data_IF_057168335798
#
_entry.id   IF_057168335798
#
_cell.length_a   1.000
_cell.length_b   1.000
_cell.length_c   1.000
_cell.angle_alpha   90.00
_cell.angle_beta   90.00
_cell.angle_gamma   90.00
#
_symmetry.space_group_name_H-M   'P 1'
#
loop_
_entity.id
_entity.type
_entity.pdbx_description
1 polymer ?
#
# COMPACT_ATOMS: atom_id res chain seq x y z
N UNK A 1 13.06 -10.72 11.45
CA UNK A 1 13.07 -9.16 11.53
C UNK A 1 12.53 -8.87 12.99
N UNK A 2 12.04 -9.61 13.81
CA UNK A 2 11.76 -9.63 15.21
C UNK A 2 12.93 -9.35 16.33
N UNK A 3 13.89 -10.54 16.10
CA UNK A 3 14.84 -10.68 16.54
C UNK A 3 16.07 -9.99 15.83
N UNK A 4 16.51 -9.72 15.09
CA UNK A 4 16.65 -8.37 14.64
C UNK A 4 16.81 -7.60 15.29
N UNK A 5 15.72 -6.85 15.11
CA UNK A 5 14.78 -5.25 15.37
C UNK A 5 14.96 -5.06 17.06
N UNK A 6 14.85 -6.54 17.57
CA UNK A 6 15.34 -6.60 19.37
C UNK A 6 16.57 -6.01 19.39
N UNK A 7 17.48 -7.27 18.92
CA UNK A 7 18.79 -7.25 18.70
C UNK A 7 19.66 -5.69 18.87
N UNK A 8 19.02 -5.11 17.79
CA UNK A 8 19.42 -3.90 17.34
C UNK A 8 19.33 -2.94 18.44
N UNK A 9 18.01 -2.84 18.73
CA UNK A 9 17.43 -1.80 19.93
C UNK A 9 17.54 -1.96 20.86
N UNK A 10 17.61 -3.39 21.67
CA UNK A 10 17.84 -3.65 23.20
C UNK A 10 19.53 -2.63 23.84
N UNK A 11 18.72 -1.92 25.09
CA UNK A 11 19.88 -1.29 25.96
C UNK A 11 21.06 -2.49 25.63
N UNK A 12 22.32 -2.03 25.58
CA UNK A 12 23.68 -3.10 25.77
C UNK A 12 24.14 -2.63 26.88
N UNK A 13 24.25 -3.43 28.02
CA UNK A 13 24.97 -2.30 29.24
C UNK A 13 26.32 -2.94 29.22
N UNK A 14 26.88 -3.73 28.76
CA UNK A 14 28.33 -4.40 28.67
C UNK A 14 28.64 -4.12 27.00
N UNK A 15 30.08 -4.77 27.18
CA UNK A 15 31.50 -4.41 26.13
C UNK A 15 30.84 -5.67 25.58
N UNK A 16 30.72 -6.98 25.80
CA UNK A 16 30.35 -8.61 25.64
C UNK A 16 29.11 -8.26 24.78
N UNK A 17 28.08 -7.65 25.07
CA UNK A 17 26.56 -7.63 24.52
C UNK A 17 26.36 -6.50 23.42
N UNK A 18 27.74 -5.38 23.24
CA UNK A 18 28.25 -4.87 22.11
C UNK A 18 28.47 -5.55 20.91
N UNK A 19 29.56 -6.70 21.37
CA UNK A 19 30.31 -7.90 20.32
C UNK A 19 28.65 -8.20 19.76
N UNK A 20 28.34 -8.99 20.67
CA UNK A 20 27.18 -9.98 20.42
C UNK A 20 26.45 -9.60 18.66
N UNK A 21 26.27 -8.17 18.89
CA UNK A 21 25.41 -7.76 17.89
C UNK A 21 26.34 -7.37 16.31
N UNK A 22 28.02 -7.64 16.87
CA UNK A 22 28.48 -7.42 15.43
C UNK A 22 28.39 -8.55 14.15
N UNK A 23 28.06 -9.48 14.53
CA UNK A 23 27.67 -10.28 13.45
C UNK A 23 26.17 -10.01 12.94
N UNK A 24 24.93 -9.45 13.75
CA UNK A 24 24.22 -8.74 13.04
C UNK A 24 24.01 -7.79 12.32
N UNK A 25 25.02 -6.87 12.71
CA UNK A 25 25.37 -5.48 12.09
C UNK A 25 25.94 -5.90 10.72
N UNK A 26 26.63 -6.71 10.44
CA UNK A 26 27.29 -8.05 9.53
C UNK A 26 26.50 -8.26 8.28
N UNK A 27 25.11 -8.88 9.24
CA UNK A 27 24.19 -9.29 8.47
C UNK A 27 23.36 -8.38 7.51
N UNK A 28 23.09 -7.22 8.80
CA UNK A 28 22.50 -5.54 8.22
C UNK A 28 23.39 -5.31 6.60
N UNK A 29 24.49 -4.98 6.71
CA UNK A 29 25.84 -4.87 6.32
C UNK A 29 25.13 -5.25 4.92
N UNK A 30 24.95 -6.78 4.74
CA UNK A 30 25.14 -7.43 3.44
C UNK A 30 23.51 -7.15 2.19
N UNK A 31 22.68 -6.50 3.05
CA UNK A 31 21.34 -6.11 2.45
C UNK A 31 21.33 -4.66 1.86
N UNK A 32 22.33 -4.19 2.16
CA UNK A 32 22.39 -2.79 1.57
C UNK A 32 22.73 -2.74 -0.46
N UNK A 33 21.85 -2.04 -0.59
CA UNK A 33 22.22 -2.25 -2.40
C UNK A 33 23.25 -1.65 -2.94
N UNK A 34 24.39 -2.16 -3.77
CA UNK A 34 25.51 -1.90 -4.38
C UNK A 34 25.64 -1.61 -5.41
N UNK A 35 26.49 -0.85 -5.73
CA UNK A 35 26.53 0.51 -6.99
C UNK A 35 27.68 -0.19 -7.89
N UNK A 36 27.01 -0.96 -8.92
CA UNK A 36 28.14 -1.83 -10.71
C UNK A 36 28.49 -0.50 -11.13
N UNK A 37 29.57 -0.41 -11.77
CA UNK A 37 30.38 0.17 -12.55
C UNK A 37 29.93 -0.52 -14.30
N UNK A 38 29.68 -1.56 -14.25
CA UNK A 38 29.76 -2.29 -15.44
C UNK A 38 28.15 -2.73 -15.79
N UNK A 39 27.50 -2.77 -17.34
CA UNK A 39 26.19 -2.70 -17.44
C UNK A 39 25.58 -3.84 -17.19
N UNK A 40 24.35 -3.62 -16.70
CA UNK A 40 23.35 -4.73 -16.38
C UNK A 40 22.64 -5.29 -17.48
N UNK A 41 22.00 -6.36 -16.78
CA UNK A 41 21.70 -7.06 -17.81
C UNK A 41 20.02 -6.53 -18.18
N UNK A 42 19.42 -5.40 -17.23
CA UNK A 42 18.23 -4.81 -17.88
C UNK A 42 18.63 -3.40 -19.23
N UNK A 43 20.13 -3.51 -19.60
CA UNK A 43 20.70 -3.08 -20.04
C UNK A 43 21.08 -3.19 -21.31
N UNK A 44 21.04 -4.69 -21.89
CA UNK A 44 21.25 -5.11 -22.82
C UNK A 44 20.79 -4.99 -24.58
N UNK A 45 19.12 -4.56 -24.74
CA UNK A 45 18.65 -3.73 -25.43
C UNK A 45 18.49 -2.27 -24.87
N UNK A 46 18.40 -1.41 -26.01
CA UNK A 46 18.34 0.11 -25.83
C UNK A 46 17.39 0.62 -26.92
N UNK A 47 16.57 1.14 -26.56
CA UNK A 47 15.75 1.78 -27.71
C UNK A 47 15.76 3.18 -27.40
N UNK A 48 16.33 4.02 -28.14
CA UNK A 48 16.54 5.82 -28.43
C UNK A 48 15.93 6.37 -29.44
N UNK A 49 15.50 8.11 -29.14
CA UNK A 49 15.41 8.46 -30.02
C UNK A 49 13.67 7.96 -30.82
N UNK A 50 14.05 7.79 -31.82
CA UNK A 50 12.41 7.39 -32.48
C UNK A 50 12.64 5.80 -32.42
N UNK A 51 13.41 5.20 -32.20
CA UNK A 51 13.21 3.66 -31.44
C UNK A 51 12.34 3.47 -30.02
N UNK A 52 12.25 4.22 -29.17
CA UNK A 52 10.85 4.55 -28.59
C UNK A 52 9.89 4.68 -28.63
N UNK A 53 9.06 3.23 -28.35
CA UNK A 53 7.78 2.93 -28.50
C UNK A 53 7.36 2.72 -27.34
N UNK A 54 6.09 3.03 -26.45
CA UNK A 54 5.81 1.87 -25.69
C UNK A 54 4.81 1.26 -25.97
N UNK A 55 4.15 1.02 -27.11
CA UNK A 55 3.26 0.50 -27.97
C UNK A 55 3.70 -0.95 -28.41
N UNK A 56 4.84 -1.21 -28.26
CA UNK A 56 5.70 -2.80 -28.58
C UNK A 56 6.24 -3.24 -27.22
N UNK A 57 5.84 -2.36 -25.97
CA UNK A 57 5.24 -3.39 -24.39
C UNK A 57 3.79 -3.94 -24.56
N UNK A 58 3.52 -5.01 -23.79
CA UNK A 58 2.47 -5.74 -23.88
C UNK A 58 1.30 -4.95 -22.61
N UNK A 59 1.59 -3.73 -22.67
CA UNK A 59 0.82 -2.50 -21.60
C UNK A 59 -0.40 -3.01 -21.52
N UNK A 60 -1.59 -3.03 -20.23
CA UNK A 60 -2.62 -3.75 -20.62
C UNK A 60 -4.07 -2.47 -20.35
N UNK A 61 -4.92 -2.64 -20.84
CA UNK A 61 -6.06 -2.02 -20.70
C UNK A 61 -6.98 -2.66 -19.97
N UNK A 62 -6.79 -3.12 -18.80
CA UNK A 62 -7.74 -4.61 -17.72
C UNK A 62 -9.22 -4.54 -18.13
N UNK A 63 -9.71 -2.94 -17.77
CA UNK A 63 -11.07 -2.95 -17.53
C UNK A 63 -11.87 -1.57 -18.91
N UNK A 64 -13.00 -2.37 -19.36
CA UNK A 64 -13.34 -1.50 -19.93
C UNK A 64 -13.76 -0.08 -20.14
N UNK A 65 -13.46 0.59 -19.01
CA UNK A 65 -13.92 2.01 -19.02
C UNK A 65 -12.58 2.86 -18.17
N UNK A 66 -11.30 1.93 -18.33
CA UNK A 66 -9.96 2.40 -17.80
C UNK A 66 -9.68 3.54 -18.79
N UNK A 67 -9.48 4.25 -18.69
CA UNK A 67 -9.10 5.70 -19.40
C UNK A 67 -7.82 5.62 -20.98
N UNK A 68 -7.11 4.51 -20.58
CA UNK A 68 -6.02 3.98 -21.73
C UNK A 68 -5.44 2.56 -21.56
N UNK A 69 -4.54 2.24 -21.77
CA UNK A 69 -3.57 1.03 -20.97
C UNK A 69 -2.81 1.63 -20.04
N UNK A 70 -2.39 1.05 -18.95
CA UNK A 70 -1.79 1.45 -17.47
C UNK A 70 -0.64 0.33 -17.41
N UNK A 71 0.39 0.84 -17.14
CA UNK A 71 1.72 0.16 -16.26
C UNK A 71 1.23 -0.48 -15.05
N UNK A 72 0.58 -1.01 -14.67
CA UNK A 72 0.61 -1.43 -13.40
C UNK A 72 1.18 -2.33 -11.96
N UNK A 73 2.54 -2.51 -12.38
CA UNK A 73 3.90 -2.05 -11.59
C UNK A 73 5.36 -1.71 -11.62
N UNK A 74 4.95 -0.35 -11.73
CA UNK A 74 5.93 -0.12 -12.02
C UNK A 74 6.76 0.63 -10.74
N UNK A 75 8.10 0.51 -10.85
CA UNK A 75 9.02 0.98 -9.62
C UNK A 75 9.86 2.22 -10.28
N UNK A 76 9.83 3.40 -9.86
CA UNK A 76 9.52 4.90 -10.26
C UNK A 76 10.51 5.08 -8.96
N UNK A 77 11.47 5.44 -9.66
CA UNK A 77 12.97 5.91 -8.83
C UNK A 77 12.97 7.48 -9.39
N UNK A 78 12.83 7.85 -8.32
CA UNK A 78 13.64 9.52 -8.16
C UNK A 78 14.63 9.96 -7.41
N UNK A 79 15.31 10.92 -7.14
CA UNK A 79 15.74 11.81 -6.61
C UNK A 79 15.62 13.08 -5.66
N UNK A 80 16.01 13.19 -4.25
CA UNK A 80 15.46 14.56 -3.97
C UNK A 80 17.17 14.84 -4.62
N UNK A 81 16.40 16.74 -5.49
CA UNK A 81 17.17 17.75 -5.89
C UNK A 81 18.34 18.37 -4.62
N UNK A 82 17.87 18.37 -3.36
CA UNK A 82 18.40 19.00 -2.50
C UNK A 82 18.70 18.00 -1.60
N UNK A 83 18.63 16.57 -0.85
CA UNK A 83 19.35 15.84 -0.04
C UNK A 83 19.97 14.88 -0.91
N UNK A 84 19.77 14.80 -2.02
CA UNK A 84 20.01 13.36 -3.15
C UNK A 84 19.87 11.57 -2.41
N UNK A 85 18.35 12.44 -1.53
CA UNK A 85 17.77 11.00 -0.94
C UNK A 85 17.31 10.20 -2.48
N UNK A 86 17.39 8.79 -2.69
CA UNK A 86 16.86 8.00 -3.58
C UNK A 86 15.54 7.72 -2.55
N UNK A 87 14.49 7.56 -3.70
CA UNK A 87 13.12 6.80 -3.20
C UNK A 87 12.67 6.18 -4.72
N UNK A 88 12.28 5.00 -4.25
CA UNK A 88 11.36 3.74 -5.23
C UNK A 88 10.05 3.83 -4.54
N UNK A 89 9.12 3.81 -5.51
CA UNK A 89 7.66 4.07 -5.29
C UNK A 89 6.85 3.73 -6.17
N UNK A 90 5.77 2.43 -6.17
CA UNK A 90 4.85 1.97 -7.14
C UNK A 90 3.63 3.31 -7.54
N UNK A 91 3.63 3.75 -8.54
CA UNK A 91 3.01 4.62 -9.28
C UNK A 91 2.09 4.38 -9.92
N UNK A 92 0.59 3.81 -10.64
CA UNK A 92 0.43 3.45 -12.00
C UNK A 92 0.74 4.45 -12.31
N UNK A 93 1.04 4.45 -14.73
CA UNK A 93 1.01 4.57 -15.18
C UNK A 93 0.31 4.70 -16.26
N UNK A 94 -0.81 5.55 -16.95
CA UNK A 94 -1.53 6.04 -17.93
C UNK A 94 -0.69 5.91 -19.41
N UNK A 95 -0.56 5.25 -20.00
CA UNK A 95 -0.07 5.48 -21.24
C UNK A 95 -0.80 6.57 -22.32
N UNK A 96 -0.18 7.41 -22.77
CA UNK A 96 -0.81 8.49 -23.79
C UNK A 96 -0.50 8.56 -24.90
N UNK A 97 0.89 8.07 -25.25
CA UNK A 97 1.20 7.76 -26.62
C UNK A 97 2.43 7.11 -26.29
N UNK A 98 3.32 7.12 -27.75
CA UNK A 98 5.05 6.04 -27.75
C UNK A 98 5.45 6.64 -26.99
N UNK A 99 5.86 7.78 -26.05
CA UNK A 99 6.39 8.23 -25.12
C UNK A 99 6.20 8.85 -24.08
N UNK A 100 4.59 9.00 -24.01
CA UNK A 100 4.12 9.83 -22.56
C UNK A 100 3.51 8.82 -21.85
N UNK A 101 3.45 9.03 -20.68
CA UNK A 101 2.70 7.98 -19.79
C UNK A 101 2.16 9.78 -18.69
N UNK A 102 0.88 9.79 -17.88
CA UNK A 102 0.52 9.48 -16.75
C UNK A 102 1.58 9.95 -15.24
N UNK A 103 1.66 10.48 -14.51
CA UNK A 103 2.43 9.94 -13.55
C UNK A 103 1.39 10.00 -12.00
N UNK A 104 0.65 9.37 -11.79
CA UNK A 104 -0.01 9.50 -10.70
C UNK A 104 0.35 9.10 -9.20
N UNK A 105 1.24 10.46 -8.87
CA UNK A 105 1.70 11.07 -7.60
C UNK A 105 0.93 11.67 -6.97
N UNK A 106 0.20 11.11 -5.57
CA UNK A 106 -0.70 11.82 -4.61
C UNK A 106 -0.04 12.56 -3.92
N UNK A 107 -0.31 13.63 -3.36
CA UNK A 107 0.25 14.78 -2.50
C UNK A 107 1.00 14.31 -1.61
N UNK A 108 0.66 13.27 -0.68
CA UNK A 108 1.68 12.66 0.42
C UNK A 108 2.40 11.48 0.26
N UNK A 109 2.75 11.66 -1.43
CA UNK A 109 3.89 10.57 -1.58
C UNK A 109 5.18 11.11 -1.76
N UNK A 110 6.36 10.51 -1.46
CA UNK A 110 7.50 10.83 -1.59
C UNK A 110 7.92 11.25 -2.90
N UNK A 111 7.30 10.50 -4.33
CA UNK A 111 7.64 11.46 -5.00
C UNK A 111 7.03 12.38 -6.01
N UNK A 112 5.80 12.97 -5.25
CA UNK A 112 5.30 14.44 -5.46
C UNK A 112 5.92 15.32 -5.01
N UNK A 113 6.53 15.11 -2.91
CA UNK A 113 7.61 15.60 -2.54
C UNK A 113 9.04 16.10 -3.49
N UNK A 114 9.44 15.28 -4.27
CA UNK A 114 10.54 15.32 -5.32
C UNK A 114 10.15 16.28 -6.38
N UNK A 115 8.83 16.04 -7.21
CA UNK A 115 8.23 17.03 -7.91
C UNK A 115 8.22 18.44 -7.16
N UNK A 116 7.91 18.54 -6.34
CA UNK A 116 7.37 19.67 -5.75
C UNK A 116 8.94 20.71 -5.55
N UNK A 117 10.09 20.03 -5.13
CA UNK A 117 11.32 20.31 -4.96
C UNK A 117 11.81 21.01 -6.27
N UNK A 118 11.61 19.86 -7.78
CA UNK A 118 12.28 20.36 -8.66
C UNK A 118 11.04 21.13 -9.23
N UNK A 119 9.83 21.59 -9.23
CA UNK A 119 9.18 22.78 -9.29
C UNK A 119 9.69 23.96 -8.54
N UNK A 120 10.01 23.84 -7.73
CA UNK A 120 10.58 25.08 -7.04
C UNK A 120 12.05 25.43 -7.38
N UNK A 121 12.59 24.85 -7.94
CA UNK A 121 13.95 24.79 -8.49
C UNK A 121 13.68 25.14 -9.98
N UNK A 122 12.79 25.17 -10.74
CA UNK A 122 12.02 25.21 -11.97
C UNK A 122 13.40 24.61 -13.14
N UNK A 123 13.23 23.09 -12.43
CA UNK A 123 14.17 22.26 -13.28
C UNK A 123 13.18 20.94 -13.79
N UNK A 124 13.64 20.33 -14.86
CA UNK A 124 13.55 18.79 -15.25
C UNK A 124 13.47 18.23 -13.76
N UNK A 125 13.11 17.27 -13.50
CA UNK A 125 13.45 16.03 -12.75
C UNK A 125 13.53 14.76 -13.55
N UNK A 126 14.20 14.18 -13.45
CA UNK A 126 14.88 13.16 -13.73
C UNK A 126 14.35 11.66 -13.12
N UNK A 127 13.80 10.63 -14.20
CA UNK A 127 12.95 9.65 -13.45
C UNK A 127 12.89 8.04 -14.35
N UNK A 128 13.20 7.27 -13.50
CA UNK A 128 13.56 6.26 -14.05
C UNK A 128 12.40 5.00 -13.68
N UNK A 129 12.25 3.90 -14.74
CA UNK A 129 11.10 3.76 -14.10
C UNK A 129 11.66 2.13 -14.30
N UNK A 130 11.40 1.17 -13.30
CA UNK A 130 12.10 -0.13 -13.82
C UNK A 130 11.03 -1.07 -13.42
N UNK A 131 11.08 -2.56 -14.56
CA UNK A 131 9.93 -3.27 -14.40
C UNK A 131 10.54 -4.76 -14.29
N UNK A 132 9.35 -5.90 -13.76
CA UNK A 132 10.14 -6.89 -13.38
C UNK A 132 11.42 -6.81 -12.55
N UNK A 133 12.03 -8.25 -12.84
CA UNK A 133 13.32 -8.61 -12.20
C UNK A 133 12.66 -9.53 -10.47
N UNK A 134 13.27 -9.60 -9.64
CA UNK A 134 12.90 -10.31 -8.31
C UNK A 134 11.50 -9.59 -7.87
N UNK A 135 10.62 -10.58 -7.52
CA UNK A 135 9.42 -9.91 -7.02
C UNK A 135 9.66 -9.24 -5.48
N UNK A 136 11.00 -9.16 -4.32
CA UNK A 136 11.24 -8.51 -3.69
C UNK A 136 11.27 -6.78 -3.74
N UNK A 137 11.92 -6.62 -5.22
CA UNK A 137 11.96 -5.02 -5.51
C UNK A 137 10.57 -4.43 -5.36
N UNK A 138 9.69 -5.50 -6.26
CA UNK A 138 8.01 -4.84 -6.68
C UNK A 138 7.62 -4.63 -5.25
N UNK A 139 7.52 -5.54 -4.47
CA UNK A 139 7.32 -5.77 -2.86
C UNK A 139 7.49 -4.51 -2.27
N UNK A 140 8.84 -3.84 -2.15
CA UNK A 140 9.67 -2.45 -1.62
C UNK A 140 9.23 -1.39 -2.29
N UNK A 141 8.64 -1.37 -3.29
CA UNK A 141 8.41 -0.33 -3.73
C UNK A 141 7.28 0.17 -2.96
N UNK A 142 5.88 -0.75 -3.02
CA UNK A 142 5.02 -0.92 -2.22
C UNK A 142 5.05 -0.58 -0.69
N UNK A 143 6.23 -0.71 0.07
CA UNK A 143 6.00 -1.12 1.27
C UNK A 143 6.53 0.30 1.89
N UNK A 144 5.30 0.67 3.19
CA UNK A 144 5.29 1.48 4.27
C UNK A 144 6.49 1.99 4.93
N UNK A 145 7.36 1.85 3.58
CA UNK A 145 9.14 2.89 4.34
C UNK A 145 8.99 4.18 5.17
N UNK A 146 9.49 4.13 6.15
CA UNK A 146 10.39 5.27 7.27
C UNK A 146 10.54 6.11 5.97
N UNK A 147 10.11 7.86 5.71
CA UNK A 147 11.34 8.90 5.31
C UNK A 147 12.96 8.09 5.06
N UNK A 148 13.35 8.92 3.69
CA UNK A 148 14.83 8.50 3.95
C UNK A 148 15.84 7.15 4.14
N UNK A 149 14.44 6.00 4.16
CA UNK A 149 15.31 4.80 3.64
C UNK A 149 15.04 4.71 2.76
N UNK A 150 16.16 3.72 1.98
CA UNK A 150 16.25 2.88 0.43
C UNK A 150 14.92 1.48 0.78
N UNK A 151 14.15 2.08 -0.31
CA UNK A 151 13.72 0.30 -0.42
C UNK A 151 14.20 -0.52 -0.96
N UNK A 152 15.33 -0.74 -1.37
CA UNK A 152 16.27 -1.70 -1.67
C UNK A 152 16.86 -2.12 -0.74
N UNK A 153 17.13 -1.50 0.33
CA UNK A 153 17.46 -2.24 1.42
C UNK A 153 16.72 -3.41 2.25
N UNK A 154 15.07 -3.06 1.85
CA UNK A 154 14.05 -3.65 2.43
C UNK A 154 14.23 -5.03 1.45
N UNK A 155 14.39 -4.66 0.50
CA UNK A 155 14.30 -5.65 -0.50
C UNK A 155 15.82 -6.88 -0.99
N UNK A 156 17.12 -6.07 -0.42
CA UNK A 156 18.02 -6.56 0.32
C UNK A 156 17.67 -7.87 1.69
N UNK A 157 17.38 -7.12 2.25
CA UNK A 157 16.53 -7.95 3.93
C UNK A 157 16.11 -9.15 3.11
N UNK A 158 15.06 -9.06 2.49
CA UNK A 158 13.66 -10.22 1.72
C UNK A 158 14.51 -11.23 0.84
N UNK A 159 15.97 -10.94 0.45
CA UNK A 159 16.76 -11.84 -0.70
C UNK A 159 17.65 -12.37 0.56
N UNK A 160 17.70 -11.64 1.61
CA UNK A 160 18.84 -12.13 1.97
C UNK A 160 20.53 -11.47 1.39
N UNK A 161 20.17 -11.06 0.54
CA UNK A 161 21.73 -10.50 -0.70
C UNK A 161 21.36 -9.06 -0.54
N UNK A 162 22.42 -8.80 -0.97
CA UNK A 162 22.44 -7.22 -1.76
C UNK A 162 21.98 -7.02 -3.01
N UNK A 163 21.13 -5.32 -3.26
CA UNK A 163 20.56 -6.16 -4.95
C UNK A 163 21.34 -4.68 -5.74
N UNK A 164 21.94 -5.74 -6.86
CA UNK A 164 23.43 -5.04 -7.15
C UNK A 164 22.27 -3.73 -8.03
N UNK A 165 22.77 -2.87 -8.11
CA UNK A 165 22.61 -1.35 -9.10
C UNK A 165 23.37 -1.10 -10.20
N UNK A 166 22.71 -0.43 -10.84
CA UNK A 166 23.55 0.26 -12.10
C UNK A 166 22.84 1.23 -12.28
N UNK A 167 23.88 1.88 -13.15
CA UNK A 167 23.28 3.58 -13.35
C UNK A 167 22.25 3.56 -14.64
N UNK A 168 21.55 4.37 -14.90
CA UNK A 168 20.42 4.73 -16.31
C UNK A 168 21.72 5.20 -16.85
N UNK A 169 21.28 5.41 -18.37
CA UNK A 169 22.12 5.43 -19.87
C UNK A 169 21.26 6.95 -20.04
N UNK A 170 20.71 7.40 -19.58
CA UNK A 170 20.18 9.16 -19.35
C UNK A 170 20.53 9.82 -18.56
N UNK A 171 20.30 9.62 -17.14
CA UNK A 171 20.44 10.04 -15.88
C UNK A 171 20.88 9.35 -15.21
N UNK A 172 21.16 10.39 -13.66
CA UNK A 172 21.90 9.71 -12.84
C UNK A 172 21.37 8.88 -11.87
N UNK A 173 19.74 8.42 -12.23
CA UNK A 173 19.22 7.38 -11.24
C UNK A 173 20.30 5.80 -11.44
N UNK A 174 19.88 5.19 -10.00
CA UNK A 174 20.34 3.85 -10.09
C UNK A 174 18.73 3.17 -10.13
N UNK A 175 19.22 2.00 -10.67
CA UNK A 175 18.04 0.63 -10.94
C UNK A 175 18.74 -0.54 -10.79
N UNK A 176 17.60 -1.20 -10.25
CA UNK A 176 18.25 -3.07 -10.57
C UNK A 176 18.62 -3.46 -11.49
N UNK A 177 19.90 -4.31 -11.59
CA UNK A 177 20.87 -4.59 -12.81
C UNK A 177 20.14 -5.66 -14.04
N UNK A 178 19.29 -6.87 -12.89
CA UNK A 178 18.32 -7.42 -13.34
C UNK A 178 17.19 -7.56 -13.77
N UNK A 179 16.09 -6.17 -13.63
CA UNK A 179 15.32 -5.94 -14.10
C UNK A 179 15.03 -5.99 -15.38
N UNK A 180 13.97 -6.66 -16.36
CA UNK A 180 13.32 -7.04 -17.33
C UNK A 180 13.64 -5.50 -18.17
N UNK A 181 13.24 -4.30 -17.33
CA UNK A 181 12.91 -3.46 -18.77
C UNK A 181 12.90 -2.09 -17.53
N UNK A 182 13.62 -0.78 -18.28
CA UNK A 182 13.69 0.33 -17.74
C UNK A 182 13.53 1.27 -18.72
N UNK A 183 12.23 2.20 -18.16
CA UNK A 183 11.91 3.30 -18.63
C UNK A 183 12.86 4.64 -18.41
N UNK A 184 13.88 5.36 -19.21
CA UNK A 184 14.46 6.61 -18.83
C UNK A 184 13.47 7.45 -19.36
N UNK A 185 13.33 8.82 -18.38
CA UNK A 185 13.32 10.01 -19.21
C UNK A 185 13.15 11.01 -17.59
N UNK A 186 11.62 12.01 -17.98
CA UNK A 186 11.95 13.24 -16.77
C UNK A 186 10.29 13.91 -16.90
N UNK A 187 10.18 14.40 -15.58
CA UNK A 187 8.64 14.87 -15.77
C UNK A 187 9.34 16.30 -15.55
N UNK A 188 8.44 17.28 -16.42
CA UNK A 188 8.76 18.88 -16.78
C UNK A 188 7.88 19.57 -15.82
N UNK A 189 8.23 20.09 -14.92
CA UNK A 189 7.56 20.74 -13.71
C UNK A 189 6.41 22.17 -14.21
N UNK A 190 7.78 22.58 -15.77
CA UNK A 190 6.64 23.92 -16.43
C UNK A 190 5.52 23.31 -17.05
N UNK A 191 5.19 22.35 -17.26
CA UNK A 191 4.34 21.86 -18.21
C UNK A 191 2.70 21.74 -17.56
N UNK A 192 1.68 22.26 -18.38
CA UNK A 192 0.72 21.54 -17.66
C UNK A 192 0.14 20.19 -17.27
N UNK A 193 -0.42 20.35 -16.14
CA UNK A 193 -1.08 18.60 -15.64
C UNK A 193 -2.12 18.23 -16.72
N UNK A 194 -1.74 16.81 -17.11
CA UNK A 194 -2.75 16.13 -18.05
C UNK A 194 -3.67 15.15 -17.28
N UNK A 195 -4.99 15.22 -18.04
CA UNK A 195 -6.25 14.55 -16.98
C UNK A 195 -5.64 12.78 -17.08
N UNK A 196 -6.05 12.12 -15.89
CA UNK A 196 -5.51 10.41 -16.30
C UNK A 196 -6.54 9.86 -15.32
N UNK A 197 -6.74 8.97 -15.83
CA UNK A 197 -7.66 7.92 -15.23
C UNK A 197 -9.37 8.03 -16.29
N UNK A 198 -10.14 7.64 -16.30
CA UNK A 198 -10.48 6.85 -14.38
C UNK A 198 -9.40 4.98 -15.11
N UNK A 199 -9.30 4.69 -13.71
CA UNK A 199 -8.71 3.45 -13.93
C UNK A 199 -9.50 2.43 -12.68
N UNK A 200 -9.64 1.39 -12.94
CA UNK A 200 -10.37 0.00 -12.76
C UNK A 200 -9.40 -0.10 -11.14
N UNK A 201 -9.42 0.34 -10.28
CA UNK A 201 -8.61 0.29 -8.92
C UNK A 201 -8.83 -0.71 -7.88
N UNK A 202 -8.12 -1.10 -6.96
CA UNK A 202 -7.96 -2.27 -5.62
C UNK A 202 -9.77 -2.36 -5.17
N UNK A 203 -10.39 -1.06 -5.10
CA UNK A 203 -11.36 -1.23 -4.10
C UNK A 203 -12.67 -2.63 -4.82
N UNK A 204 -12.09 -2.13 -6.39
CA UNK A 204 -13.38 -3.21 -7.24
C UNK A 204 -13.53 -1.99 -7.84
N UNK A 205 -14.02 -0.65 -7.60
CA UNK A 205 -14.28 1.03 -8.59
C UNK A 205 -13.92 1.39 -8.96
N UNK A 206 -14.15 2.04 -10.23
CA UNK A 206 -12.72 3.26 -10.90
C UNK A 206 -12.87 4.53 -9.89
N UNK A 207 -11.47 4.56 -10.45
CA UNK A 207 -11.08 5.84 -9.86
C UNK A 207 -11.40 7.12 -10.48
N UNK A 208 -11.43 7.92 -9.89
CA UNK A 208 -12.14 9.63 -10.55
C UNK A 208 -10.76 9.85 -11.41
N UNK A 209 -11.01 10.53 -12.37
CA UNK A 209 -9.98 11.51 -12.79
C UNK A 209 -9.52 12.36 -12.71
N UNK A 210 -7.99 12.23 -12.60
CA UNK A 210 -7.64 14.02 -11.92
C UNK A 210 -6.25 14.48 -12.57
N UNK A 211 -5.90 15.51 -12.38
CA UNK A 211 -4.63 16.11 -13.21
C UNK A 211 -3.47 15.76 -12.50
N UNK A 212 -2.59 15.03 -13.51
CA UNK A 212 -0.98 14.42 -13.14
C UNK A 212 -0.09 15.14 -13.85
N UNK A 213 1.26 14.94 -14.01
CA UNK A 213 2.04 15.54 -14.63
C UNK A 213 2.63 13.89 -15.41
N UNK A 214 2.94 14.50 -17.00
CA UNK A 214 3.57 13.59 -18.01
C UNK A 214 5.20 13.51 -17.14
N UNK A 215 5.32 12.04 -17.64
CA UNK A 215 6.43 11.65 -17.99
C UNK A 215 7.15 11.11 -19.27
N UNK A 216 7.87 11.80 -19.83
CA UNK A 216 8.20 12.40 -21.03
C UNK A 216 10.03 10.91 -21.06
N UNK A 217 9.02 9.81 -21.91
CA UNK A 217 10.33 8.61 -21.80
C UNK A 217 11.15 8.52 -23.25
N UNK A 218 12.64 9.04 -22.97
CA UNK A 218 13.86 9.02 -24.00
C UNK A 218 14.63 8.01 -24.21
N UNK A 219 14.85 6.93 -23.42
CA UNK A 219 14.92 5.56 -23.53
C UNK A 219 14.57 4.42 -23.09
N UNK A 220 14.36 3.80 -23.81
CA UNK A 220 13.50 1.95 -23.11
C UNK A 220 15.30 0.69 -23.15
N UNK A 221 15.38 0.62 -21.74
CA UNK A 221 16.61 -0.45 -21.79
C UNK A 221 15.72 -1.53 -21.33
N UNK A 222 16.36 -3.00 -22.01
CA UNK A 222 15.75 -4.44 -21.22
C UNK A 222 16.77 -5.44 -21.49
N UNK A 223 16.40 -6.38 -20.95
CA UNK A 223 16.91 -7.45 -20.81
C UNK A 223 16.78 -8.15 -22.49
N UNK A 224 17.26 -9.29 -23.25
CA UNK A 224 17.24 -9.92 -24.23
C UNK A 224 16.10 -10.62 -24.43
N UNK A 225 15.85 -11.76 -23.00
CA UNK A 225 14.74 -12.23 -22.71
C UNK A 225 13.58 -11.53 -21.05
N UNK A 226 13.33 -10.48 -21.94
CA UNK A 226 12.76 -9.69 -20.69
C UNK A 226 11.39 -10.35 -20.65
N UNK A 227 10.88 -10.31 -19.72
CA UNK A 227 9.41 -10.49 -18.89
C UNK A 227 8.38 -9.59 -18.57
N UNK A 228 7.32 -8.74 -19.39
CA UNK A 228 7.09 -8.16 -18.94
C UNK A 228 6.22 -8.65 -17.31
N UNK A 229 5.77 -7.61 -16.55
CA UNK A 229 5.48 -8.00 -15.01
C UNK A 229 3.75 -7.05 -15.12
N UNK A 230 2.94 -7.72 -15.18
CA UNK A 230 1.25 -6.99 -15.23
C UNK A 230 0.81 -7.57 -14.28
N UNK A 231 -0.09 -6.72 -13.56
CA UNK A 231 -1.28 -7.27 -12.64
C UNK A 231 -2.66 -6.81 -13.26
N UNK A 232 -3.68 -7.43 -12.60
CA UNK A 232 -4.92 -6.85 -13.53
C UNK A 232 -5.82 -5.94 -11.66
N UNK A 233 -5.82 -5.12 -11.63
CA UNK A 233 -5.96 -4.37 -10.24
C UNK A 233 -7.37 -4.46 -10.46
N UNK A 234 -8.21 -4.82 -9.34
CA UNK A 234 -9.65 -4.87 -9.29
C UNK A 234 -10.11 -5.21 -7.41
N UNK A 235 -11.41 -6.04 -7.79
CA UNK A 235 -11.95 -6.60 -6.67
C UNK A 235 -11.26 -7.83 -6.07
N UNK A 236 -10.93 -7.42 -4.98
CA UNK A 236 -10.54 -8.64 -4.24
C UNK A 236 -10.83 -9.85 -4.57
N UNK A 237 -9.79 -11.23 -4.34
CA UNK A 237 -8.09 -11.31 -4.14
C UNK A 237 -7.38 -10.69 -5.31
N UNK A 238 -6.39 -9.59 -5.62
CA UNK A 238 -5.77 -9.62 -6.43
C UNK A 238 -4.45 -8.85 -5.51
N UNK A 239 -3.39 -8.54 -6.35
CA UNK A 239 -2.38 -8.47 -6.08
C UNK A 239 -2.36 -7.60 -4.77
N UNK A 240 -2.91 -6.56 -4.19
CA UNK A 240 -3.19 -5.98 -3.06
C UNK A 240 -3.55 -6.62 -1.96
N UNK A 241 -4.44 -7.92 -1.84
CA UNK A 241 -4.87 -8.87 -1.24
C UNK A 241 -3.16 -9.29 -0.30
N UNK A 242 -2.62 -9.69 -1.52
CA UNK A 242 -1.30 -10.56 -1.16
C UNK A 242 -0.19 -9.17 -0.71
N UNK A 243 -0.35 -8.34 -1.23
CA UNK A 243 0.83 -7.60 -0.60
C UNK A 243 0.34 -6.81 0.80
N UNK A 244 -0.63 -6.68 0.94
CA UNK A 244 -1.15 -6.64 2.36
C UNK A 244 -1.02 -7.55 3.67
N UNK A 245 -0.98 -9.17 2.72
CA UNK A 245 -0.42 -9.89 3.69
C UNK A 245 1.09 -10.12 4.48
N UNK A 246 1.31 -9.75 3.31
CA UNK A 246 3.18 -9.20 3.21
C UNK A 246 3.82 -8.08 4.47
N UNK A 247 2.77 -7.38 4.07
CA UNK A 247 2.94 -6.09 4.70
C UNK A 247 2.47 -6.41 6.25
N UNK A 248 1.34 -6.78 6.58
CA UNK A 248 1.07 -7.22 8.07
C UNK A 248 2.45 -8.07 8.62
N UNK A 249 3.00 -8.83 8.18
CA UNK A 249 3.59 -10.00 8.60
C UNK A 249 5.18 -9.04 8.72
N UNK A 250 5.59 -8.49 7.56
CA UNK A 250 7.07 -7.72 7.36
C UNK A 250 6.57 -6.52 8.58
N UNK A 251 5.88 -5.73 8.54
CA UNK A 251 5.77 -4.40 9.84
C UNK A 251 4.88 -4.59 11.30
N UNK A 252 5.02 -6.02 11.52
CA UNK A 252 4.43 -6.42 12.60
C UNK A 252 5.74 -5.80 13.66
N UNK A 253 6.82 -6.48 13.60
CA UNK A 253 8.07 -6.07 14.63
C UNK A 253 8.16 -4.73 14.57
N UNK A 254 8.23 -3.63 12.95
CA UNK A 254 8.94 -2.05 13.18
C UNK A 254 7.37 -1.83 13.79
N UNK A 255 5.79 -2.01 13.96
CA UNK A 255 4.97 -1.73 14.36
C UNK A 255 5.33 -1.60 16.22
N UNK A 256 5.13 -2.90 16.14
CA UNK A 256 5.71 -3.32 17.91
C UNK A 256 6.61 -2.36 18.90
N UNK A 257 7.96 -2.26 18.12
CA UNK A 257 9.15 -1.35 18.20
C UNK A 257 8.83 -0.42 18.70
N UNK A 258 8.61 0.51 18.09
CA UNK A 258 8.42 1.93 17.55
C UNK A 258 7.06 2.90 17.63
N UNK A 259 6.04 1.80 17.59
CA UNK A 259 4.51 2.31 17.82
C UNK A 259 3.48 1.99 18.78
N UNK A 260 4.03 0.52 18.62
CA UNK A 260 2.54 0.48 19.93
C UNK A 260 3.24 -1.23 20.74
N UNK A 261 3.95 -1.03 21.46
CA UNK A 261 4.51 -2.17 22.20
C UNK A 261 3.14 -3.06 22.37
N UNK A 262 2.23 -2.84 22.86
CA UNK A 262 0.71 -4.13 23.71
C UNK A 262 0.76 -4.51 22.38
N UNK A 263 0.48 -4.21 20.58
CA UNK A 263 0.20 -4.90 19.63
C UNK A 263 0.67 -6.64 19.41
N UNK A 264 0.13 -7.17 19.44
CA UNK A 264 0.64 -8.76 19.76
C UNK A 264 0.25 -9.30 18.03
N UNK A 265 -0.74 -8.92 17.35
CA UNK A 265 -1.06 -9.47 16.22
C UNK A 265 -1.76 -8.28 15.13
N UNK A 266 -1.68 -8.37 14.01
CA UNK A 266 -1.98 -7.47 12.90
C UNK A 266 -3.19 -8.30 11.59
N UNK A 267 -4.04 -8.14 11.12
CA UNK A 267 -4.34 -8.45 10.46
C UNK A 267 -5.68 -7.88 9.68
N UNK A 268 -5.22 -7.92 7.78
CA UNK A 268 -5.86 -6.93 7.13
C UNK A 268 -6.49 -7.83 6.28
N UNK A 269 -8.09 -7.83 6.49
CA UNK A 269 -9.04 -9.19 5.76
C UNK A 269 -8.36 -8.65 4.38
N UNK A 270 -9.17 -9.30 3.12
CA UNK A 270 -9.01 -8.85 1.99
C UNK A 270 -10.10 -8.49 1.54
N UNK A 271 -11.79 -8.38 2.39
CA UNK A 271 -12.67 -7.20 2.41
C UNK A 271 -12.43 -6.28 2.36
N UNK A 272 -11.47 -5.78 2.84
CA UNK A 272 -11.39 -4.39 3.86
C UNK A 272 -10.53 -3.49 1.99
N UNK A 273 -10.14 -4.50 1.21
CA UNK A 273 -9.28 -3.90 0.16
C UNK A 273 -8.36 -3.40 0.61
N UNK A 274 -7.36 -4.02 1.50
CA UNK A 274 -5.72 -4.51 1.57
C UNK A 274 -5.66 -2.98 2.81
N UNK A 275 -6.48 -2.10 3.00
CA UNK A 275 -6.08 -0.88 3.91
C UNK A 275 -7.43 -0.38 4.59
N UNK A 276 -8.78 -0.46 4.48
CA UNK A 276 -9.74 -0.15 4.77
C UNK A 276 -10.46 -0.66 6.34
N UNK A 277 -9.82 -2.02 6.71
CA UNK A 277 -10.10 -2.32 7.88
C UNK A 277 -9.12 -3.06 8.22
N UNK A 278 -8.58 -2.91 9.27
CA UNK A 278 -8.11 -3.42 10.06
C UNK A 278 -8.36 -4.28 11.37
N UNK A 279 -7.70 -5.63 11.91
CA UNK A 279 -7.91 -6.07 13.09
C UNK A 279 -6.41 -6.54 14.08
N UNK A 280 -6.73 -5.79 15.32
CA UNK A 280 -5.64 -5.89 16.09
C UNK A 280 -5.67 -6.61 17.57
N UNK A 281 -5.03 -7.22 17.79
CA UNK A 281 -4.98 -8.26 19.01
C UNK A 281 -3.71 -7.47 19.93
N UNK A 282 -3.86 -6.98 21.61
CA UNK A 282 -3.16 -6.39 22.08
C UNK A 282 -2.75 -7.14 23.83
N UNK A 283 -2.01 -6.67 23.88
CA UNK A 283 -1.87 -7.14 25.79
C UNK A 283 -2.23 -5.64 26.37
N UNK A 284 -3.62 -5.89 26.65
CA UNK A 284 -4.42 -4.86 27.25
C UNK A 284 -4.04 -5.12 28.84
N UNK A 285 -3.68 -3.53 29.32
CA UNK A 285 -3.07 -3.68 30.90
C UNK A 285 -3.89 -3.08 31.97
N UNK A 286 -4.66 -1.44 30.81
CA UNK A 286 -5.02 -0.85 31.55
C UNK A 286 -6.90 0.16 30.85
N UNK A 287 -7.83 0.39 31.39
CA UNK A 287 -8.37 1.11 30.78
C UNK A 287 -8.54 2.09 29.41
N UNK A 288 -8.71 1.99 28.59
CA UNK A 288 -8.88 3.12 27.28
C UNK A 288 -7.68 2.76 26.45
N UNK A 289 -6.63 1.92 26.35
CA UNK A 289 -5.75 1.30 25.87
C UNK A 289 -5.87 1.19 24.66
N UNK A 290 -7.11 0.39 24.15
CA UNK A 290 -7.59 -0.08 22.84
C UNK A 290 -7.51 1.44 21.66
N UNK A 291 -8.13 2.66 22.77
CA UNK A 291 -8.06 3.98 22.04
C UNK A 291 -6.75 4.80 22.03
N UNK A 292 -5.89 4.53 22.07
CA UNK A 292 -4.33 4.72 22.20
C UNK A 292 -3.86 3.76 21.37
N UNK A 293 -4.37 2.94 21.07
CA UNK A 293 -3.62 2.03 20.03
C UNK A 293 -3.79 2.29 18.66
N UNK A 294 -5.75 2.90 18.73
CA UNK A 294 -6.14 2.78 17.54
C UNK A 294 -5.67 5.02 16.62
N UNK A 295 -5.51 5.38 17.97
CA UNK A 295 -4.87 6.78 17.33
C UNK A 295 -3.20 6.54 17.02
N UNK A 296 -2.30 5.97 17.73
CA UNK A 296 -1.61 5.27 17.34
C UNK A 296 -1.22 4.75 16.07
N UNK A 297 -1.83 3.88 15.61
CA UNK A 297 -1.78 3.15 14.45
C UNK A 297 -2.20 3.81 13.19
N UNK A 298 -3.33 5.21 13.31
CA UNK A 298 -3.65 5.61 12.50
C UNK A 298 -2.99 7.16 12.14
N UNK A 299 -2.31 7.63 13.08
CA UNK A 299 -0.93 8.40 13.32
C UNK A 299 0.00 8.03 12.52
N UNK A 300 0.83 6.41 12.00
CA UNK A 300 1.67 5.77 11.68
C UNK A 300 1.82 5.31 10.31
N UNK A 301 2.62 6.49 9.45
CA UNK A 301 2.49 5.76 7.83
C UNK A 301 1.65 5.19 7.21
N UNK A 302 1.15 4.63 6.32
CA UNK A 302 0.30 3.96 5.68
C UNK A 302 -1.10 3.86 6.41
N UNK A 303 -0.96 3.39 7.70
CA UNK A 303 -2.39 2.89 8.51
C UNK A 303 -2.98 4.61 8.75
N UNK A 304 -2.34 5.58 8.69
CA UNK A 304 -3.44 6.52 8.41
C UNK A 304 -4.70 6.15 7.55
N UNK A 305 -4.42 5.77 6.34
CA UNK A 305 -5.72 5.15 5.47
C UNK A 305 -6.66 4.21 5.94
N UNK A 306 -6.44 3.61 7.03
CA UNK A 306 -7.21 3.00 7.74
C UNK A 306 -8.61 3.38 8.03
N UNK A 307 -9.59 2.78 7.98
CA UNK A 307 -10.82 3.70 8.35
C UNK A 307 -11.34 2.79 9.83
N UNK A 308 -11.34 1.45 9.08
CA UNK A 308 -12.57 0.92 10.50
C UNK A 308 -11.44 -0.04 11.08
N UNK A 309 -11.26 -0.23 12.36
CA UNK A 309 -10.29 -0.65 12.87
C UNK A 309 -11.13 -1.54 14.30
N UNK A 310 -10.65 -2.90 14.37
CA UNK A 310 -11.44 -4.02 15.82
C UNK A 310 -10.08 -4.08 16.29
N UNK A 311 -10.21 -3.86 17.98
CA UNK A 311 -9.23 -4.25 18.65
C UNK A 311 -9.54 -5.08 19.92
N UNK A 312 -8.90 -6.27 19.71
CA UNK A 312 -9.02 -7.33 20.70
C UNK A 312 -8.16 -7.46 21.78
N UNK A 313 -8.72 -8.59 22.29
CA UNK A 313 -7.48 -8.61 23.41
C UNK A 313 -6.93 -10.00 22.93
N UNK A 314 -5.36 -10.14 23.22
CA UNK A 314 -4.83 -11.03 22.52
C UNK A 314 -4.89 -12.51 22.75
N UNK A 315 -5.64 -12.69 24.01
CA UNK A 315 -6.52 -14.19 23.46
C UNK A 315 -7.52 -14.89 22.25
N UNK A 316 -7.81 -13.41 21.59
CA UNK A 316 -8.79 -13.58 20.36
C UNK A 316 -7.89 -14.07 19.24
N UNK A 317 -7.91 -15.32 18.95
CA UNK A 317 -7.97 -15.18 17.38
C UNK A 317 -8.46 -14.10 16.38
N UNK A 318 -8.02 -13.05 15.95
CA UNK A 318 -8.20 -12.02 15.47
C UNK A 318 -8.59 -12.30 13.55
N UNK A 319 -8.17 -13.53 12.95
CA UNK A 319 -8.05 -14.42 11.88
C UNK A 319 -9.25 -15.33 11.92
N UNK A 320 -10.12 -15.93 12.76
CA UNK A 320 -11.06 -16.54 13.05
C UNK A 320 -12.18 -15.43 12.75
N UNK A 321 -13.24 -15.24 11.82
CA UNK A 321 -14.02 -14.56 11.21
C UNK A 321 -15.11 -14.79 12.65
N UNK A 322 -15.11 -15.77 12.89
CA UNK A 322 -16.39 -16.08 14.08
C UNK A 322 -16.28 -15.87 15.20
N UNK A 323 -14.80 -15.96 15.94
CA UNK A 323 -14.39 -15.11 17.01
C UNK A 323 -14.91 -13.64 17.08
N UNK A 324 -14.14 -13.09 15.82
CA UNK A 324 -14.68 -11.43 16.00
C UNK A 324 -15.77 -10.91 15.73
N UNK A 325 -16.75 -12.15 14.93
CA UNK A 325 -18.21 -11.53 15.28
C UNK A 325 -19.23 -11.61 16.40
N UNK A 326 -18.56 -12.85 16.93
CA UNK A 326 -19.01 -13.10 18.56
C UNK A 326 -18.59 -12.07 19.98
N UNK A 327 -17.29 -11.59 19.27
CA UNK A 327 -17.08 -10.09 20.19
C UNK A 327 -17.86 -9.06 19.91
N UNK A 328 -18.11 -8.53 18.51
CA UNK A 328 -19.16 -7.60 18.30
C UNK A 328 -20.18 -7.71 18.09
N UNK A 329 -20.74 -8.79 18.50
CA UNK A 329 -22.02 -9.35 19.00
C UNK A 329 -22.76 -8.47 20.18
N UNK A 330 -21.62 -8.20 20.84
CA UNK A 330 -21.22 -7.80 22.68
C UNK A 330 -20.95 -5.92 22.69
N UNK A 331 -20.55 -5.73 22.00
CA UNK A 331 -20.42 -4.36 21.90
C UNK A 331 -21.27 -3.48 22.23
N UNK A 332 -21.27 -2.53 23.26
CA UNK A 332 -21.64 -1.62 23.75
C UNK A 332 -22.00 -0.43 22.84
N UNK A 333 -22.36 0.23 21.56
CA UNK A 333 -22.50 1.21 20.73
C UNK A 333 -22.46 2.63 21.66
N UNK A 334 -22.22 2.94 22.89
CA UNK A 334 -22.07 4.11 23.56
C UNK A 334 -20.68 4.16 24.12
N UNK A 335 -19.32 2.77 24.80
CA UNK A 335 -18.72 2.62 25.19
C UNK A 335 -17.92 2.60 24.20
N UNK A 336 -18.40 1.51 23.67
CA UNK A 336 -17.26 0.85 22.67
C UNK A 336 -16.69 0.65 21.27
N UNK A 337 -17.27 2.51 20.79
CA UNK A 337 -16.83 2.46 19.96
C UNK A 337 -16.00 4.31 20.09
N UNK A 338 -14.92 4.18 19.29
CA UNK A 338 -14.01 5.26 18.82
C UNK A 338 -13.77 5.64 17.63
N UNK A 339 -14.52 7.13 17.87
CA UNK A 339 -14.51 7.94 17.07
C UNK A 339 -13.39 8.81 16.30
N UNK A 340 -12.89 8.95 15.30
CA UNK A 340 -12.22 10.06 15.00
C UNK A 340 -12.07 10.75 13.26
N UNK A 341 -11.93 11.33 13.07
CA UNK A 341 -11.77 12.23 11.84
C UNK A 341 -10.24 12.43 11.41
N UNK A 342 -9.91 12.11 9.94
CA UNK A 342 -8.57 11.83 9.96
C UNK A 342 -8.43 11.58 8.37
N UNK A 343 -7.35 11.25 7.95
CA UNK A 343 -6.97 11.52 6.23
C UNK A 343 -7.26 9.71 6.09
N UNK A 344 -8.19 9.41 4.88
CA UNK A 344 -8.51 8.50 4.09
C UNK A 344 -7.70 8.47 2.89
N UNK A 345 -8.07 7.22 2.50
CA UNK A 345 -7.51 6.66 0.99
C UNK A 345 -8.35 7.70 0.07
N UNK A 346 -7.75 7.88 -1.19
CA UNK A 346 -8.64 8.72 -2.21
C UNK A 346 -9.60 8.16 -2.98
N UNK A 347 -9.68 6.93 -3.06
CA UNK A 347 -10.04 5.90 -3.25
C UNK A 347 -11.67 5.56 -2.38
N UNK A 348 -11.68 5.87 -1.43
CA UNK A 348 -12.59 5.70 -0.53
C UNK A 348 -13.72 6.71 -1.26
N UNK A 349 -14.85 6.37 -1.92
CA UNK A 349 -16.19 6.69 -2.51
C UNK A 349 -17.20 7.29 -1.57
N UNK A 350 -16.89 6.53 -0.35
CA UNK A 350 -18.19 6.77 0.75
C UNK A 350 -17.88 8.08 1.85
N UNK A 351 -16.79 9.03 1.50
CA UNK A 351 -16.40 10.20 2.15
C UNK A 351 -17.03 11.54 1.12
N UNK A 352 -17.75 12.26 1.94
CA UNK A 352 -17.78 13.39 1.48
C UNK A 352 -16.55 14.51 0.69
N UNK A 353 -15.44 14.78 1.40
CA UNK A 353 -14.95 15.37 1.18
C UNK A 353 -13.49 14.21 0.70
N UNK A 354 -13.09 14.17 -0.47
CA UNK A 354 -12.18 13.03 -1.44
C UNK A 354 -10.57 12.86 -0.48
N UNK A 355 -10.14 11.83 0.11
CA UNK A 355 -9.29 12.08 1.32
C UNK A 355 -9.27 12.05 2.58
N UNK A 356 -10.19 12.33 2.92
CA UNK A 356 -10.77 12.99 4.33
C UNK A 356 -12.39 12.72 4.80
N UNK A 357 -12.33 11.68 6.01
CA UNK A 357 -13.72 11.42 6.82
C UNK A 357 -13.34 11.11 8.05
N UNK A 358 -14.34 10.48 8.39
CA UNK A 358 -14.57 9.82 9.71
C UNK A 358 -13.95 8.19 9.59
N UNK A 359 -13.60 8.45 10.73
CA UNK A 359 -12.90 6.73 11.43
C UNK A 359 -13.54 5.97 12.36
N UNK A 360 -13.49 5.04 12.51
CA UNK A 360 -14.27 3.94 13.50
C UNK A 360 -12.96 3.32 14.46
N UNK A 361 -12.69 2.93 15.57
CA UNK A 361 -12.01 2.09 15.79
C UNK A 361 -13.29 1.40 17.04
N UNK A 362 -13.42 0.10 17.42
CA UNK A 362 -14.56 -0.54 18.16
C UNK A 362 -13.32 -1.75 19.08
N UNK A 363 -13.47 -1.18 20.68
CA UNK A 363 -12.39 -1.85 21.39
C UNK A 363 -13.81 -2.97 21.34
N UNK A 364 -12.74 -4.34 21.50
CA UNK A 364 -13.28 -5.46 21.95
C UNK A 364 -12.75 -6.31 22.74
N UNK A 365 -11.73 -5.21 23.59
CA UNK A 365 -10.89 -5.95 25.05
C UNK A 365 -12.13 -6.31 26.01
N UNK A 366 -13.11 -5.47 26.06
CA UNK A 366 -13.67 -5.92 27.31
C UNK A 366 -15.21 -6.58 27.20
N UNK A 367 -15.53 -6.85 26.13
CA UNK A 367 -16.57 -7.09 26.04
C UNK A 367 -16.68 -8.66 26.09
N UNK A 368 -15.75 -9.55 26.34
CA UNK A 368 -15.99 -11.05 26.98
C UNK A 368 -16.78 -10.94 27.97
N UNK A 369 -16.88 -10.16 28.53
CA UNK A 369 -17.66 -9.90 30.11
C UNK A 369 -18.96 -9.85 30.05
N UNK A 370 -19.68 -9.22 28.61
CA UNK A 370 -20.91 -8.19 28.46
C UNK A 370 -21.57 -9.58 27.85
N UNK A 371 -23.40 -9.95 28.50
CA UNK A 371 -23.99 -10.71 27.32
C UNK A 371 -24.13 -10.12 26.30
N UNK A 372 -24.32 -11.44 25.73
CA UNK A 372 -24.71 -11.15 24.17
C UNK A 372 -25.86 -10.29 24.09
N UNK A 373 -25.73 -9.93 23.00
CA UNK A 373 -26.72 -8.97 22.36
C UNK A 373 -27.96 -9.51 21.90
N UNK A 374 -29.41 -9.93 22.59
CA UNK A 374 -30.59 -10.11 22.05
C UNK A 374 -31.22 -9.59 20.79
N UNK A 375 -30.66 -10.27 19.69
CA UNK A 375 -31.27 -9.63 18.39
C UNK A 375 -32.23 -9.90 17.71
N UNK A 376 -33.51 -9.48 17.47
CA UNK A 376 -34.66 -9.16 17.70
C UNK A 376 -34.77 -9.21 15.87
N UNK A 377 -34.78 -10.11 15.26
CA UNK A 377 -35.55 -9.72 13.88
C UNK A 377 -36.48 -9.40 13.63
N UNK A 378 -37.36 -7.90 12.94
CA UNK A 378 -38.33 -8.01 12.73
C UNK A 378 -39.23 -8.83 11.59
N UNK A 379 -40.52 -9.33 12.77
CA UNK A 379 -41.74 -10.25 11.91
C UNK A 379 -42.22 -9.93 11.14
N UNK A 380 -41.55 -8.38 10.13
CA UNK A 380 -42.71 -7.47 9.51
C UNK A 380 -41.98 -6.86 8.53
N UNK A 381 -40.58 -6.75 8.41
CA UNK A 381 -39.87 -5.94 7.44
C UNK A 381 -39.91 -6.84 5.85
N UNK A 382 -41.13 -6.62 5.28
CA UNK A 382 -41.30 -7.10 3.98
C UNK A 382 -40.26 -5.98 3.07
N UNK A 383 -38.93 -6.24 2.51
CA UNK A 383 -38.10 -5.54 1.71
C UNK A 383 -39.25 -4.53 0.68
N UNK A 384 -39.02 -3.57 0.36
CA UNK A 384 -39.83 -2.72 -0.46
C UNK A 384 -39.22 -2.26 -1.83
N UNK A 385 -39.52 -2.79 -2.92
CA UNK A 385 -38.40 -2.15 -4.02
C UNK A 385 -37.18 -3.23 -4.32
N UNK A 386 -37.57 -4.46 -4.70
CA UNK A 386 -36.46 -5.50 -5.02
C UNK A 386 -34.86 -5.68 -4.10
N UNK A 387 -35.15 -5.74 -2.94
CA UNK A 387 -34.79 -5.91 -1.77
C UNK A 387 -35.28 -7.55 -0.92
N UNK A 388 -34.32 -8.09 -1.71
CA UNK A 388 -34.99 -9.57 -0.35
C UNK A 388 -33.87 -10.20 1.15
N UNK A 389 -34.50 -10.58 1.73
CA UNK A 389 -33.88 -11.06 2.98
C UNK A 389 -33.20 -12.06 2.82
N UNK A 390 -31.57 -12.18 2.39
CA UNK A 390 -30.91 -13.48 2.16
C UNK A 390 -31.00 -14.64 3.06
N UNK A 391 -30.58 -14.06 4.32
CA UNK A 391 -30.22 -14.91 5.33
C UNK A 391 -30.63 -14.67 6.99
N UNK A 392 -31.10 -15.42 7.56
CA UNK A 392 -31.57 -14.90 9.25
C UNK A 392 -30.76 -15.26 10.30
N UNK A 393 -30.07 -16.40 9.74
CA UNK A 393 -29.04 -17.01 10.47
C UNK A 393 -28.17 -16.17 11.23
N UNK A 394 -27.51 -15.51 10.50
CA UNK A 394 -26.59 -14.23 11.15
C UNK A 394 -27.01 -13.26 11.46
N UNK A 395 -28.61 -12.89 11.57
CA UNK A 395 -29.40 -11.92 12.02
C UNK A 395 -29.20 -12.41 13.22
N UNK A 396 -30.20 -13.80 13.54
CA UNK A 396 -30.13 -14.20 15.19
C UNK A 396 -28.82 -13.97 16.26
N UNK A 397 -27.65 -14.60 15.69
CA UNK A 397 -26.50 -14.55 16.25
C UNK A 397 -25.66 -13.38 16.03
N UNK A 398 -25.31 -12.61 15.09
CA UNK A 398 -24.22 -11.27 15.50
C UNK A 398 -25.29 -9.99 15.15
N UNK A 399 -26.82 -10.36 14.63
CA UNK A 399 -27.00 -9.16 14.73
C UNK A 399 -27.08 -8.14 13.05
N UNK A 400 -26.63 -9.35 12.21
CA UNK A 400 -26.23 -9.23 10.80
C UNK A 400 -27.23 -9.52 9.51
N UNK A 401 -28.01 -8.37 9.54
CA UNK A 401 -28.58 -8.89 8.44
C UNK A 401 -28.14 -8.95 6.51
N UNK A 402 -28.48 -10.02 6.05
CA UNK A 402 -27.79 -10.19 4.99
C UNK A 402 -28.92 -10.00 3.76
N UNK A 403 -28.98 -8.82 3.13
CA UNK A 403 -30.36 -8.49 1.81
C UNK A 403 -29.42 -9.26 0.79
N UNK A 404 -30.41 -9.06 -0.37
CA UNK A 404 -29.99 -9.48 -1.46
C UNK A 404 -31.01 -8.30 -2.81
N UNK A 405 -30.10 -7.95 -3.37
CA UNK A 405 -31.09 -6.60 -4.12
C UNK A 405 -30.41 -7.17 -5.05
N UNK A 406 -31.83 -6.44 -6.50
CA UNK A 406 -31.52 -6.97 -7.80
C UNK A 406 -30.11 -5.32 -8.13
N UNK A 407 -29.74 -5.90 -9.36
CA UNK A 407 -28.66 -4.74 -9.98
C UNK A 407 -29.32 -3.43 -9.91
N UNK A 408 -30.47 -3.57 -10.67
CA UNK A 408 -30.92 -2.18 -11.36
C UNK A 408 -31.11 -0.87 -9.53
N UNK A 409 -30.82 -1.48 -8.18
CA UNK A 409 -30.54 -0.87 -7.06
C UNK A 409 -29.35 0.04 -7.03
N UNK A 410 -28.24 -0.43 -7.59
CA UNK A 410 -26.63 0.50 -7.98
C UNK A 410 -27.17 0.89 -8.54
N UNK A 411 -27.61 0.88 -9.65
CA UNK A 411 -28.14 2.27 -10.77
C UNK A 411 -28.57 3.50 -10.42
N UNK A 412 -29.73 3.29 -8.87
CA UNK A 412 -29.94 4.59 -8.45
C UNK A 412 -29.55 4.89 -7.13
N UNK A 413 -28.48 4.68 -6.60
CA UNK A 413 -27.07 5.41 -5.90
C UNK A 413 -26.25 6.38 -6.24
N UNK A 414 -26.26 6.32 -7.39
CA UNK A 414 -25.03 7.26 -8.31
C UNK A 414 -26.13 8.85 -8.22
N UNK A 415 -25.89 9.35 -7.41
CA UNK A 415 -26.66 10.62 -7.19
C UNK A 415 -26.04 11.53 -5.66
#
# INVERSE_FOLDING_TARGET
IETLVEGVMSPKSSLWEKLQVLPLLKDVAKWFPTRSSSRGECQQVVWRGEDVDLGRLPILKSWPCDGGAFITLPMVATVDPESGTHNLGMYRMQVFDKRTTGMHWHRHKTGARHYDAYKRLGKRMPVSVALGGDPAYIYSATAPMPDNMDEMLLAGMLRQRPVKMVKCLTNDIYVPADCDFVLEGYVDPSEELTVEGPFGDHTGFYSLTDLYPKFHVVAITSRRDAVYPATIVGVPPMEDAYIAKATERIFLAPIRLAVQPEVRDLYMPIEGTAHNIALVSIAKRYLGQAGKVAQGLWGAGQMMFNKYMAIASEQCNIRSTEEVLDLLARIDLKRDLIWADGILDVLDHATATTGYGSKLAIDLTEVERSEPLEFRVPRTAQPTGGVELFNTAYAKRWGILVLYAEREWRESVDV
#
